data_IF_825783827631
#
_entry.id   IF_825783827631
#
_cell.length_a   1.000
_cell.length_b   1.000
_cell.length_c   1.000
_cell.angle_alpha   90.00
_cell.angle_beta   90.00
_cell.angle_gamma   90.00
#
_symmetry.space_group_name_H-M   'P 1'
#
loop_
_entity.id
_entity.type
_entity.pdbx_description
1 polymer ?
#
# COMPACT_ATOMS: atom_id res chain seq x y z
N UNK A 1 9.06 11.90 3.21
CA UNK A 1 8.12 12.37 4.75
C UNK A 1 9.27 12.24 6.03
N UNK A 2 9.61 13.01 6.78
CA UNK A 2 10.29 12.53 7.77
C UNK A 2 9.79 12.16 9.02
N UNK A 3 8.79 12.22 8.68
CA UNK A 3 7.69 11.48 10.03
C UNK A 3 7.90 10.38 9.62
N UNK A 4 8.24 9.92 8.91
CA UNK A 4 8.28 7.60 8.54
C UNK A 4 9.68 7.22 9.77
N UNK A 5 10.83 8.33 9.48
CA UNK A 5 11.47 7.57 10.62
C UNK A 5 11.45 7.72 11.93
N UNK A 6 10.88 9.14 11.72
CA UNK A 6 10.44 9.09 13.83
C UNK A 6 9.54 8.18 14.52
N UNK A 7 8.93 7.68 13.44
CA UNK A 7 8.10 6.57 13.68
C UNK A 7 8.81 4.87 13.84
N UNK A 8 9.90 4.99 13.03
CA UNK A 8 10.49 3.60 12.81
C UNK A 8 10.15 2.57 11.92
N UNK A 9 9.53 3.63 10.88
CA UNK A 9 8.66 2.32 9.85
C UNK A 9 10.05 2.97 8.32
N UNK A 10 10.93 3.93 8.03
CA UNK A 10 11.30 4.08 7.29
C UNK A 10 13.27 4.72 7.22
N UNK A 11 13.80 4.53 6.66
CA UNK A 11 15.28 5.10 6.87
C UNK A 11 14.84 6.55 7.32
N UNK A 12 16.01 7.54 7.94
CA UNK A 12 16.06 8.42 8.14
C UNK A 12 16.34 9.00 7.09
N UNK A 13 15.47 10.23 6.51
CA UNK A 13 15.53 10.78 5.35
C UNK A 13 16.83 12.13 5.66
N UNK A 14 18.28 12.48 5.13
CA UNK A 14 19.09 12.72 5.42
C UNK A 14 18.81 14.28 4.79
N UNK A 15 18.60 14.40 3.38
CA UNK A 15 18.13 15.62 2.48
C UNK A 15 17.31 15.44 1.72
N UNK A 16 16.51 16.39 1.07
CA UNK A 16 15.82 16.22 -0.05
C UNK A 16 15.89 17.61 -0.86
N UNK A 17 15.96 18.03 -2.14
CA UNK A 17 15.76 18.85 -3.11
C UNK A 17 15.21 18.64 -3.92
N UNK A 18 14.49 19.49 -4.92
CA UNK A 18 13.76 20.11 -6.20
C UNK A 18 14.87 20.31 -7.11
N UNK A 19 14.83 19.32 -8.06
CA UNK A 19 15.91 19.59 -9.24
C UNK A 19 15.13 20.85 -10.33
N UNK A 20 16.12 20.82 -11.43
CA UNK A 20 15.95 22.80 -12.32
C UNK A 20 14.95 21.83 -12.94
N UNK A 21 14.72 20.18 -13.62
CA UNK A 21 13.87 19.61 -14.46
C UNK A 21 13.13 19.40 -13.77
N UNK A 22 12.13 19.72 -12.51
CA UNK A 22 11.03 19.62 -11.51
C UNK A 22 11.08 17.88 -11.03
N UNK A 23 12.36 17.58 -11.11
CA UNK A 23 12.04 16.31 -10.25
C UNK A 23 12.60 16.37 -8.73
N UNK A 24 11.95 15.56 -8.05
CA UNK A 24 12.76 15.25 -7.04
C UNK A 24 13.80 14.51 -6.28
N UNK A 25 15.10 15.14 -5.62
CA UNK A 25 15.76 14.03 -5.28
C UNK A 25 16.15 14.07 -4.08
N UNK A 26 16.51 12.80 -3.22
CA UNK A 26 16.41 12.90 -1.95
C UNK A 26 17.76 11.53 -1.53
N UNK A 27 18.01 11.72 -0.35
CA UNK A 27 19.37 10.79 0.34
C UNK A 27 18.47 10.30 1.39
N UNK A 28 18.64 8.77 2.00
CA UNK A 28 18.51 8.42 3.05
C UNK A 28 19.17 8.09 3.74
N UNK A 29 19.50 7.43 4.50
CA UNK A 29 20.04 6.57 5.61
C UNK A 29 20.41 5.13 4.77
N UNK A 30 21.29 5.33 4.50
CA UNK A 30 21.91 3.60 4.55
C UNK A 30 21.41 2.39 5.34
N UNK A 31 20.90 1.20 4.64
CA UNK A 31 20.15 0.03 5.59
C UNK A 31 21.44 -0.58 5.61
N UNK A 32 22.68 -1.55 6.19
CA UNK A 32 23.06 -2.73 5.90
C UNK A 32 21.77 -3.67 6.67
N UNK A 33 21.84 -4.74 5.84
CA UNK A 33 20.50 -6.00 5.68
C UNK A 33 20.10 -6.47 4.68
N UNK A 34 19.46 -7.62 5.09
CA UNK A 34 18.58 -8.06 3.70
C UNK A 34 17.12 -7.54 3.33
N UNK A 35 16.92 -7.94 2.12
CA UNK A 35 15.32 -7.58 1.40
C UNK A 35 14.80 -9.06 2.13
N UNK A 36 13.47 -8.88 2.57
CA UNK A 36 12.88 -9.58 3.16
C UNK A 36 12.20 -10.99 1.50
N UNK A 37 11.77 -11.82 2.19
CA UNK A 37 11.56 -13.17 1.10
C UNK A 37 9.90 -12.61 0.94
N UNK A 38 9.27 -13.64 0.09
CA UNK A 38 7.85 -13.47 0.47
C UNK A 38 6.97 -14.28 1.67
N UNK A 39 8.09 -15.18 2.25
CA UNK A 39 7.96 -16.19 3.39
C UNK A 39 7.81 -15.22 4.33
N UNK A 40 8.61 -14.42 4.72
CA UNK A 40 8.55 -13.28 5.84
C UNK A 40 7.48 -12.67 6.08
N UNK A 41 6.42 -12.10 5.13
CA UNK A 41 5.53 -11.37 4.93
C UNK A 41 4.64 -11.83 5.74
N UNK A 42 4.27 -12.82 6.55
CA UNK A 42 3.32 -13.23 7.80
C UNK A 42 3.80 -13.03 9.30
N UNK A 43 5.10 -12.07 9.11
CA UNK A 43 5.44 -11.60 10.84
C UNK A 43 4.63 -11.02 11.04
N UNK A 44 4.56 -10.75 12.13
CA UNK A 44 4.16 -9.90 13.07
C UNK A 44 4.41 -8.41 13.25
N UNK A 45 5.85 -8.53 12.88
CA UNK A 45 6.61 -6.79 12.73
C UNK A 45 6.10 -6.70 11.60
N UNK A 46 5.84 -7.26 10.99
CA UNK A 46 4.97 -6.38 9.74
C UNK A 46 3.58 -5.89 9.77
N UNK A 47 3.10 -6.75 9.93
CA UNK A 47 1.79 -5.76 10.59
C UNK A 47 1.85 -5.10 11.31
N UNK A 48 2.45 -4.90 12.56
CA UNK A 48 2.77 -4.04 13.78
C UNK A 48 3.34 -2.86 13.41
N UNK A 49 3.92 -2.77 11.73
CA UNK A 49 4.56 -1.31 11.01
C UNK A 49 3.83 -0.97 9.87
N UNK A 50 3.04 -2.03 9.37
CA UNK A 50 1.32 -1.00 8.57
C UNK A 50 0.64 -0.96 9.78
N UNK A 51 0.07 -0.94 10.74
CA UNK A 51 -0.72 -0.85 11.53
C UNK A 51 -0.27 0.49 12.57
N UNK A 52 1.18 0.73 12.98
CA UNK A 52 1.28 2.37 13.26
C UNK A 52 1.70 3.32 12.14
N UNK A 53 1.65 3.03 10.83
CA UNK A 53 1.54 3.32 9.69
C UNK A 53 0.39 3.99 9.34
N UNK A 54 -0.77 2.99 9.22
CA UNK A 54 -2.23 3.33 8.79
C UNK A 54 -2.97 4.14 9.91
N UNK A 55 -2.28 3.90 11.39
CA UNK A 55 -3.12 4.99 12.44
C UNK A 55 -2.02 5.94 12.57
N UNK A 56 -0.98 6.44 11.89
CA UNK A 56 -0.52 7.83 12.03
C UNK A 56 -1.04 8.91 11.56
N UNK A 57 -1.55 9.71 12.31
CA UNK A 57 -2.35 10.85 12.30
C UNK A 57 -1.52 12.14 12.10
N UNK A 58 -0.43 11.95 12.25
CA UNK A 58 0.56 13.00 12.00
C UNK A 58 1.34 12.86 10.50
N UNK A 59 1.42 11.33 10.29
CA UNK A 59 1.72 11.25 9.02
C UNK A 59 0.87 11.83 7.80
N UNK A 60 0.00 11.15 8.52
CA UNK A 60 -1.53 11.88 7.20
C UNK A 60 -1.53 13.39 7.37
N UNK A 61 -1.42 14.18 7.94
CA UNK A 61 -1.30 15.62 8.39
C UNK A 61 -0.57 16.20 7.53
N UNK A 62 0.91 15.17 7.58
CA UNK A 62 1.99 16.01 7.05
C UNK A 62 1.25 15.99 5.01
N UNK A 63 1.29 14.13 4.62
CA UNK A 63 1.25 14.31 3.31
C UNK A 63 0.20 14.78 2.63
N UNK A 64 -1.03 15.17 3.60
CA UNK A 64 -2.13 15.90 3.37
C UNK A 64 -1.12 17.33 2.75
N UNK A 65 -0.94 18.08 3.62
CA UNK A 65 -0.11 19.45 3.39
C UNK A 65 1.34 19.42 2.10
N UNK A 66 1.60 18.52 2.21
CA UNK A 66 2.44 18.30 0.70
C UNK A 66 1.51 18.42 -0.39
N UNK A 67 0.43 18.37 -0.64
CA UNK A 67 -0.54 18.37 -1.85
C UNK A 67 -1.14 17.18 -1.94
N UNK A 68 -0.96 15.99 -1.17
CA UNK A 68 -1.81 14.81 -1.71
C UNK A 68 -3.42 14.74 -1.91
N UNK A 69 -4.10 14.10 -2.57
CA UNK A 69 -5.38 14.52 -2.66
C UNK A 69 -6.12 12.87 -1.54
N UNK A 70 -7.35 13.30 -0.79
CA UNK A 70 -7.79 12.02 -0.41
C UNK A 70 -7.92 11.36 -2.04
N UNK A 71 -7.89 9.88 -1.94
CA UNK A 71 -8.34 8.92 -3.26
C UNK A 71 -9.50 7.97 -2.49
N UNK A 72 -10.76 8.23 -3.23
CA UNK A 72 -11.75 7.18 -2.96
C UNK A 72 -11.39 5.48 -4.00
N UNK A 73 -12.13 4.97 -3.65
CA UNK A 73 -12.32 3.72 -4.84
C UNK A 73 -12.62 3.99 -5.72
N UNK A 74 -13.51 4.95 -6.36
CA UNK A 74 -13.61 5.04 -7.61
C UNK A 74 -12.24 5.81 -8.24
N UNK A 75 -11.43 7.07 -7.21
CA UNK A 75 -10.69 7.46 -7.88
C UNK A 75 -9.30 6.63 -8.24
N UNK A 76 -9.55 5.42 -7.28
CA UNK A 76 -8.35 4.14 -7.64
C UNK A 76 -8.24 3.47 -8.59
N UNK A 77 -9.72 3.57 -9.21
CA UNK A 77 -9.85 2.51 -10.44
C UNK A 77 -10.00 3.49 -11.42
N UNK A 78 -10.24 4.51 -11.42
CA UNK A 78 -10.56 5.14 -12.28
C UNK A 78 -9.09 5.50 -13.21
N UNK A 79 -7.71 6.02 -11.76
CA UNK A 79 -6.38 6.01 -12.08
C UNK A 79 -5.89 4.64 -12.92
N UNK A 80 -6.53 3.68 -12.53
CA UNK A 80 -5.77 2.81 -13.17
C UNK A 80 -6.34 2.42 -14.53
N UNK A 81 -7.67 2.59 -15.09
CA UNK A 81 -8.28 2.67 -16.24
C UNK A 81 -7.39 3.66 -17.23
N UNK A 82 -6.80 4.78 -16.49
CA UNK A 82 -6.40 5.92 -16.96
C UNK A 82 -4.72 5.62 -17.56
N UNK A 83 -4.46 4.57 -16.59
CA UNK A 83 -2.80 4.73 -16.74
C UNK A 83 -2.26 3.36 -16.84
N UNK A 84 -3.56 2.11 -16.77
CA UNK A 84 -2.89 0.65 -17.70
C UNK A 84 -2.63 0.82 -18.80
N UNK A 85 -1.91 0.10 -19.26
CA UNK A 85 -1.27 -0.68 -21.03
C UNK A 85 -2.28 -0.68 -21.81
N UNK A 86 -2.76 -0.53 -22.87
CA UNK A 86 -3.65 -0.31 -24.10
C UNK A 86 -4.10 -2.20 -24.09
N UNK A 87 -2.87 -2.83 -24.41
CA UNK A 87 -3.12 -4.17 -24.13
C UNK A 87 -4.05 -4.57 -23.29
N UNK A 88 -3.41 -4.10 -22.07
CA UNK A 88 -4.80 -5.19 -20.61
C UNK A 88 -6.22 -3.75 -20.74
N UNK A 89 -6.52 -2.87 -21.13
CA UNK A 89 -7.49 -1.93 -21.03
C UNK A 89 -8.40 -2.91 -22.37
N UNK A 90 -8.02 -3.59 -23.68
CA UNK A 90 -8.44 -4.35 -24.56
C UNK A 90 -8.54 -5.65 -24.77
N UNK A 91 -7.96 -6.17 -23.12
CA UNK A 91 -8.53 -7.59 -23.07
C UNK A 91 -9.76 -7.85 -22.08
N UNK A 92 -10.65 -8.73 -22.94
CA UNK A 92 -11.79 -9.37 -22.57
C UNK A 92 -11.68 -9.96 -21.00
N UNK A 93 -11.26 -10.24 -20.18
CA UNK A 93 -10.79 -10.79 -19.07
C UNK A 93 -10.61 -9.50 -18.24
N UNK A 94 -10.05 -8.90 -18.25
CA UNK A 94 -9.44 -7.89 -17.59
C UNK A 94 -10.69 -6.19 -17.76
N UNK A 95 -11.53 -6.64 -18.90
CA UNK A 95 -12.87 -5.63 -19.13
C UNK A 95 -13.92 -6.42 -18.09
N UNK A 96 -14.16 -7.48 -17.89
CA UNK A 96 -15.07 -8.30 -16.95
C UNK A 96 -14.68 -7.89 -15.36
N UNK A 97 -13.98 -8.18 -15.25
CA UNK A 97 -12.61 -7.51 -13.85
C UNK A 97 -13.18 -6.37 -13.76
N UNK A 98 -13.05 -5.17 -14.63
CA UNK A 98 -13.67 -3.96 -14.29
C UNK A 98 -14.70 -3.37 -14.20
N UNK A 99 -15.79 -4.47 -14.66
CA UNK A 99 -16.94 -3.90 -14.85
C UNK A 99 -17.60 -4.74 -13.60
N UNK A 100 -16.90 -6.13 -13.03
CA UNK A 100 -17.79 -6.36 -11.79
C UNK A 100 -17.21 -5.14 -10.39
N UNK A 101 -15.66 -4.71 -10.78
CA UNK A 101 -15.12 -3.63 -9.36
C UNK A 101 -15.68 -2.60 -9.66
N UNK A 102 -16.77 -1.78 -11.01
CA UNK A 102 -17.66 -1.13 -11.10
C UNK A 102 -18.68 -1.18 -10.15
N UNK A 103 -19.79 -2.44 -10.22
CA UNK A 103 -20.98 -2.25 -9.35
C UNK A 103 -20.57 -3.13 -8.04
N UNK A 104 -19.31 -3.45 -7.85
CA UNK A 104 -18.91 -3.85 -6.21
C UNK A 104 -18.57 -2.66 -5.66
N UNK A 105 -17.95 -1.45 -6.01
CA UNK A 105 -17.59 -0.85 -5.37
C UNK A 105 -17.56 -0.40 -3.98
N UNK A 106 -16.62 -0.45 -2.70
CA UNK A 106 -16.90 -0.66 -1.27
C UNK A 106 -17.26 0.69 -1.13
N UNK A 107 -18.27 0.80 0.29
CA UNK A 107 -18.45 2.03 0.88
C UNK A 107 -17.30 2.81 1.13
N UNK A 108 -16.88 4.18 1.37
CA UNK A 108 -15.70 4.49 1.32
C UNK A 108 -16.23 5.61 2.51
N UNK A 109 -15.31 6.20 3.68
CA UNK A 109 -15.97 6.75 4.36
C UNK A 109 -14.18 7.95 4.90
N UNK A 110 -14.08 8.69 4.68
CA UNK A 110 -13.11 9.75 4.53
C UNK A 110 -12.66 9.75 6.23
N UNK A 111 -13.23 9.86 7.13
CA UNK A 111 -12.55 8.94 8.58
C UNK A 111 -11.88 8.22 8.76
N UNK A 112 -11.68 6.94 7.60
CA UNK A 112 -11.16 5.89 7.55
C UNK A 112 -10.16 5.83 6.59
N UNK A 113 -9.89 7.12 5.30
CA UNK A 113 -8.68 7.15 4.97
C UNK A 113 -7.70 7.48 5.89
N UNK A 114 -5.97 6.78 5.03
CA UNK A 114 -5.21 7.02 5.77
C UNK A 114 -3.61 7.41 5.11
N UNK A 115 -2.62 7.02 5.59
CA UNK A 115 -1.69 7.01 4.72
C UNK A 115 -1.38 5.64 4.59
N UNK A 116 -1.15 5.24 3.11
CA UNK A 116 -1.08 3.64 2.92
C UNK A 116 0.20 3.74 1.81
N UNK A 117 1.14 2.80 1.85
CA UNK A 117 2.45 2.96 1.48
C UNK A 117 2.16 2.37 -0.19
N UNK A 118 1.25 2.19 -0.71
CA UNK A 118 0.49 1.51 -2.02
C UNK A 118 1.39 0.73 -2.81
N UNK A 119 2.69 0.41 -2.29
CA UNK A 119 3.51 -1.09 -3.03
C UNK A 119 4.23 -2.16 -1.63
N UNK A 120 3.08 -2.14 -0.84
CA UNK A 120 4.24 -3.25 0.23
C UNK A 120 4.62 -4.37 -0.11
N UNK A 121 4.91 -4.60 -1.35
CA UNK A 121 5.50 -6.31 -1.61
C UNK A 121 6.77 -6.50 -0.95
N UNK A 122 7.50 -8.08 -0.72
CA UNK A 122 8.48 -8.13 -0.13
C UNK A 122 10.00 -7.48 -0.23
N UNK A 123 9.93 -6.98 -1.64
CA UNK A 123 11.36 -6.40 -2.04
C UNK A 123 11.35 -5.03 -1.99
N UNK A 124 10.23 -4.35 -1.27
CA UNK A 124 10.30 -3.05 -0.41
C UNK A 124 10.84 -2.92 1.09
N UNK A 125 10.92 -4.27 1.58
CA UNK A 125 10.98 -4.34 3.44
C UNK A 125 12.59 -5.09 3.09
N UNK A 126 13.38 -4.15 4.39
CA UNK A 126 14.74 -4.33 4.91
C UNK A 126 14.93 -4.67 6.03
N UNK A 127 15.24 -5.70 6.13
CA UNK A 127 15.77 -6.19 7.56
C UNK A 127 17.02 -6.19 7.87
N UNK A 128 17.45 -5.20 8.94
CA UNK A 128 18.76 -4.52 9.28
C UNK A 128 19.31 -5.69 10.03
N UNK A 129 20.84 -5.91 9.84
CA UNK A 129 21.93 -7.07 11.17
C UNK A 129 21.13 -6.69 12.37
N UNK A 130 20.70 -5.65 13.03
CA UNK A 130 20.34 -5.61 14.49
C UNK A 130 18.37 -6.13 14.27
N UNK A 131 18.14 -6.64 13.35
CA UNK A 131 16.80 -7.14 13.58
C UNK A 131 15.53 -6.08 12.74
N UNK A 132 15.90 -4.85 13.21
CA UNK A 132 14.84 -4.04 12.87
C UNK A 132 14.22 -3.92 11.47
N UNK A 133 12.48 -3.86 10.89
CA UNK A 133 12.45 -3.93 9.82
C UNK A 133 12.05 -2.91 9.27
N UNK A 134 12.34 -2.34 7.73
CA UNK A 134 12.08 -0.72 7.21
C UNK A 134 11.12 -0.84 6.18
N UNK A 135 10.28 -0.24 5.93
CA UNK A 135 9.89 -0.06 4.63
C UNK A 135 10.33 1.18 3.42
N UNK A 136 10.48 0.88 2.65
CA UNK A 136 11.39 1.63 1.23
C UNK A 136 10.33 1.98 0.71
N UNK A 137 10.99 2.66 -0.70
CA UNK A 137 10.38 2.86 -1.91
C UNK A 137 8.79 3.48 -1.45
N UNK A 138 8.68 4.79 -1.30
CA UNK A 138 7.57 5.78 -1.12
C UNK A 138 6.94 6.22 -2.22
N UNK A 139 7.19 6.21 -3.08
CA UNK A 139 6.84 6.60 -4.18
C UNK A 139 5.20 6.35 -5.05
N UNK A 140 4.50 5.51 -4.56
CA UNK A 140 3.88 5.13 -4.56
C UNK A 140 2.46 5.41 -3.55
N UNK A 141 2.94 6.30 -2.39
CA UNK A 141 2.31 6.86 -1.42
C UNK A 141 1.01 7.79 -1.61
N UNK A 142 -0.14 7.26 -0.46
CA UNK A 142 -1.52 7.61 -1.03
C UNK A 142 -2.54 7.92 -0.08
N UNK A 143 -3.16 8.75 0.10
CA UNK A 143 -3.90 9.04 1.11
C UNK A 143 -5.24 8.51 0.90
N UNK A 144 -5.76 6.81 0.86
CA UNK A 144 -6.74 6.20 0.85
C UNK A 144 -7.08 5.44 2.11
N UNK A 145 -8.21 4.22 1.27
CA UNK A 145 -8.40 3.16 2.67
C UNK A 145 -7.25 2.45 2.63
N UNK A 146 -7.05 2.08 3.94
CA UNK A 146 -5.69 1.33 4.47
C UNK A 146 -6.06 -0.54 4.09
N UNK A 147 -7.58 -0.59 3.46
CA UNK A 147 -7.83 -1.86 2.92
C UNK A 147 -6.82 -1.98 1.31
N UNK A 148 -6.42 -0.77 1.18
CA UNK A 148 -4.93 -1.15 -0.03
C UNK A 148 -3.62 -2.14 0.12
N UNK A 149 -3.57 -1.59 1.18
CA UNK A 149 -1.88 -2.23 2.04
C UNK A 149 -2.62 -2.82 2.12
N UNK A 150 -3.46 -3.50 3.29
CA UNK A 150 -3.83 -4.71 3.80
C UNK A 150 -4.65 -5.87 3.00
N UNK A 151 -4.98 -6.00 1.87
CA UNK A 151 -5.53 -6.36 0.48
C UNK A 151 -4.39 -6.68 -0.15
N UNK A 152 -3.17 -5.96 -0.62
CA UNK A 152 -1.85 -6.40 -0.81
C UNK A 152 -1.32 -7.68 -0.32
N UNK A 153 -1.42 -7.29 0.63
CA UNK A 153 -0.36 -8.36 1.77
C UNK A 153 -1.10 -9.72 1.90
N UNK A 154 -2.70 -9.78 1.90
CA UNK A 154 -3.32 -10.93 2.13
C UNK A 154 -3.85 -11.60 1.00
N UNK A 155 -3.28 -11.08 0.21
CA UNK A 155 -3.77 -11.66 -1.67
C UNK A 155 -2.68 -12.44 -1.63
N UNK A 156 -1.50 -11.51 -2.06
CA UNK A 156 0.24 -11.96 -2.39
C UNK A 156 1.01 -12.56 -1.34
N UNK A 157 0.75 -12.64 -0.18
CA UNK A 157 1.44 -13.60 1.12
C UNK A 157 0.61 -14.18 1.70
N UNK A 158 0.00 -14.37 2.41
CA UNK A 158 -0.78 -14.79 3.28
C UNK A 158 -2.00 -15.82 2.93
N UNK A 159 -1.76 -16.78 3.03
CA UNK A 159 -2.60 -18.47 3.00
C UNK A 159 -4.42 -17.88 3.66
N UNK A 160 -5.23 -17.87 2.28
CA UNK A 160 -6.77 -17.34 3.27
C UNK A 160 -6.93 -18.40 4.43
N UNK A 161 -6.93 -19.29 4.41
CA UNK A 161 -6.99 -19.71 6.22
C UNK A 161 -6.50 -19.36 7.44
N UNK A 162 -5.52 -18.27 6.96
CA UNK A 162 -4.76 -17.46 8.47
C UNK A 162 -5.39 -16.01 7.88
N UNK A 163 -6.31 -15.91 7.43
CA UNK A 163 -6.82 -14.53 7.25
C UNK A 163 -7.36 -13.67 8.26
N UNK A 164 -8.25 -14.79 9.00
CA UNK A 164 -9.08 -14.40 10.02
C UNK A 164 -8.10 -13.92 11.38
N UNK A 165 -7.19 -14.48 11.41
CA UNK A 165 -6.18 -14.40 12.61
C UNK A 165 -5.32 -13.34 12.60
N UNK A 166 -4.66 -12.77 10.74
CA UNK A 166 -3.83 -12.01 10.66
C UNK A 166 -5.01 -10.47 10.87
N UNK A 167 -6.46 -10.44 10.32
CA UNK A 167 -7.52 -9.58 10.10
C UNK A 167 -7.70 -8.75 11.41
N UNK A 168 -7.82 -9.93 12.58
CA UNK A 168 -8.05 -9.63 13.81
C UNK A 168 -6.97 -8.86 14.80
N UNK A 169 -5.63 -10.13 14.14
CA UNK A 169 -4.51 -9.01 15.36
C UNK A 169 -3.83 -7.31 14.64
N UNK A 170 -4.20 -7.55 12.88
CA UNK A 170 -4.24 -5.77 12.61
C UNK A 170 -5.26 -4.69 13.18
N UNK A 171 -6.41 -5.22 13.91
CA UNK A 171 -7.08 -4.71 14.12
C UNK A 171 -8.63 -4.91 13.18
N UNK A 172 -9.57 -5.59 12.55
CA UNK A 172 -10.62 -5.76 11.72
C UNK A 172 -11.21 -6.92 12.23
N UNK A 173 -12.47 -6.26 12.29
CA UNK A 173 -13.37 -7.39 12.72
C UNK A 173 -13.63 -8.16 11.46
N UNK A 174 -13.57 -9.58 11.41
CA UNK A 174 -13.51 -11.00 10.23
C UNK A 174 -15.09 -11.11 10.21
N UNK A 175 -15.43 -10.43 9.18
CA UNK A 175 -16.94 -10.34 8.64
C UNK A 175 -16.81 -10.27 7.03
N UNK A 176 -18.25 -10.48 6.56
CA UNK A 176 -18.22 -10.75 5.38
C UNK A 176 -18.21 -8.64 4.86
N UNK A 177 -18.63 -7.77 5.03
CA UNK A 177 -18.40 -6.37 4.91
C UNK A 177 -16.61 -6.22 4.67
N UNK A 178 -15.75 -7.02 5.48
CA UNK A 178 -14.25 -6.51 5.55
C UNK A 178 -13.98 -7.20 4.40
N UNK A 179 -14.20 -9.06 4.32
CA UNK A 179 -14.25 -9.90 3.03
C UNK A 179 -14.00 -9.52 1.71
N UNK A 180 -15.50 -8.82 1.44
CA UNK A 180 -15.86 -8.11 0.30
C UNK A 180 -15.21 -6.87 -0.16
N UNK A 181 -15.01 -5.94 1.34
CA UNK A 181 -14.06 -5.32 0.69
C UNK A 181 -12.59 -5.59 0.33
N UNK A 182 -12.00 -6.62 1.09
CA UNK A 182 -10.73 -6.78 0.81
C UNK A 182 -10.31 -7.84 -0.60
N UNK A 183 -11.22 -8.62 -0.80
CA UNK A 183 -11.20 -9.20 -2.46
C UNK A 183 -11.69 -7.85 -3.32
N UNK A 184 -12.50 -7.00 -3.38
CA UNK A 184 -12.36 -5.88 -4.41
C UNK A 184 -11.26 -5.02 -3.73
N UNK A 185 -10.33 -4.77 -3.23
CA UNK A 185 -9.12 -3.84 -3.52
C UNK A 185 -7.89 -5.37 -4.11
N UNK A 186 -8.27 -6.65 -3.40
CA UNK A 186 -7.05 -7.65 -3.98
C UNK A 186 -7.23 -8.03 -5.35
N UNK A 187 -8.15 -7.83 -6.01
CA UNK A 187 -8.60 -7.82 -7.42
C UNK A 187 -7.60 -6.29 -7.89
N UNK A 188 -8.24 -4.94 -7.43
CA UNK A 188 -7.24 -3.78 -7.87
C UNK A 188 -5.63 -4.75 -7.95
N UNK A 189 -5.26 -4.49 -6.78
CA UNK A 189 -3.91 -4.95 -6.50
C UNK A 189 -3.52 -5.42 -7.75
N UNK A 190 -3.86 -6.72 -8.02
CA UNK A 190 -3.64 -7.53 -8.92
C UNK A 190 -3.88 -7.14 -10.20
N UNK A 191 -4.73 -6.01 -10.66
CA UNK A 191 -5.09 -5.44 -11.79
C UNK A 191 -3.40 -4.44 -11.71
N UNK A 192 -3.15 -4.26 -10.79
CA UNK A 192 -1.82 -2.88 -10.74
C UNK A 192 -0.21 -3.54 -10.77
N UNK A 193 -0.42 -4.87 -10.52
CA UNK A 193 0.60 -5.59 -10.49
C UNK A 193 0.73 -6.36 -11.95
N UNK A 194 -0.42 -6.84 -12.73
CA UNK A 194 -0.03 -7.54 -14.13
C UNK A 194 0.16 -5.97 -15.03
N UNK A 195 -0.03 -4.45 -14.93
CA UNK A 195 0.31 -3.73 -15.16
C UNK A 195 1.66 -3.45 -15.60
N UNK A 196 2.52 -3.46 -14.42
CA UNK A 196 3.80 -3.49 -14.19
C UNK A 196 5.07 -4.45 -15.50
N UNK A 197 4.20 -5.55 -15.66
CA UNK A 197 4.99 -6.32 -16.91
C UNK A 197 4.50 -5.66 -18.56
N UNK A 198 3.69 -4.70 -18.70
CA UNK A 198 3.42 -4.94 -20.30
C UNK A 198 3.91 -3.00 -20.54
#
# INVERSE_FOLDING_TARGET
LPGLAREQIAPQLLWSRRLADGRDMCAQEWLTGKILTPYDMNRKQIVNILTRLHRSRPLMTQLSRLGYAMETPVDLLQSWQETAPDALRKNHFISEVMADLRQTIPGFREDHATIVHGDVRHSNWIETDSGLIYLVDWDSVRLTDRMFDVAHMLCHYIPEHQWKEWLTYYGYKYNQTVLNKLYWYGQLSYLSQISKYY
#
